data_IF_943504490093
#
_entry.id   IF_943504490093
#
_cell.length_a   1.000
_cell.length_b   1.000
_cell.length_c   1.000
_cell.angle_alpha   90.00
_cell.angle_beta   90.00
_cell.angle_gamma   90.00
#
_symmetry.space_group_name_H-M   'P 1'
#
loop_
_entity.id
_entity.type
_entity.pdbx_description
1 polymer ?
#
# COMPACT_ATOMS: atom_id res chain seq x y z
N UNK A 1 6.33 -11.69 -22.20
CA UNK A 1 6.29 -10.71 -20.39
C UNK A 1 7.67 -10.34 -20.51
N UNK A 2 7.64 -9.13 -20.46
CA UNK A 2 9.23 -8.39 -20.10
C UNK A 2 9.15 -8.45 -18.73
N UNK A 3 9.78 -8.87 -18.16
CA UNK A 3 10.46 -8.94 -16.76
C UNK A 3 10.64 -7.82 -16.18
N UNK A 4 9.94 -7.02 -14.69
CA UNK A 4 10.44 -6.02 -14.60
C UNK A 4 11.74 -5.74 -13.54
N UNK A 5 12.51 -5.00 -14.09
CA UNK A 5 13.77 -4.51 -13.86
C UNK A 5 14.15 -5.04 -12.26
N UNK A 6 15.05 -5.94 -12.14
CA UNK A 6 15.16 -6.11 -10.96
C UNK A 6 15.71 -4.93 -10.16
N UNK A 7 16.06 -5.13 -9.14
CA UNK A 7 16.07 -4.03 -7.74
C UNK A 7 17.59 -3.17 -8.29
N UNK A 8 18.65 -4.15 -8.63
CA UNK A 8 19.61 -4.08 -8.99
C UNK A 8 19.94 -3.27 -9.68
N UNK A 9 19.17 -3.00 -10.97
CA UNK A 9 19.22 -2.28 -11.93
C UNK A 9 18.54 -0.92 -11.78
N UNK A 10 17.54 -0.37 -10.93
CA UNK A 10 16.93 0.61 -10.82
C UNK A 10 17.88 1.91 -10.15
N UNK A 11 18.65 0.90 -9.03
CA UNK A 11 19.47 1.15 -7.79
C UNK A 11 20.63 2.25 -8.07
N UNK A 12 21.67 1.82 -8.80
CA UNK A 12 22.49 2.55 -9.89
C UNK A 12 21.76 4.22 -10.24
N UNK A 13 20.96 4.48 -10.78
CA UNK A 13 20.90 5.26 -11.87
C UNK A 13 19.94 6.26 -10.86
N UNK A 14 19.32 6.13 -9.67
CA UNK A 14 18.59 7.05 -9.10
C UNK A 14 19.54 6.99 -7.58
N UNK A 15 19.90 8.50 -7.24
CA UNK A 15 20.87 8.79 -6.01
C UNK A 15 19.43 9.53 -5.30
N UNK A 16 19.02 8.51 -4.54
CA UNK A 16 17.72 8.45 -3.57
C UNK A 16 18.17 8.26 -2.36
N UNK A 17 17.60 8.94 -1.28
CA UNK A 17 18.58 8.58 0.21
C UNK A 17 16.94 7.37 0.78
N UNK A 18 16.10 8.00 -0.34
CA UNK A 18 14.59 7.12 0.23
C UNK A 18 14.52 6.08 -0.82
N UNK A 19 14.53 4.78 -0.40
CA UNK A 19 13.52 4.02 -1.53
C UNK A 19 11.89 3.62 -1.41
N UNK A 20 11.21 3.92 -2.13
CA UNK A 20 9.87 3.13 -1.70
C UNK A 20 9.91 1.82 -2.46
N UNK A 21 9.40 1.31 -1.21
CA UNK A 21 8.89 -0.49 -1.62
C UNK A 21 7.62 -0.52 -1.70
N UNK A 22 6.43 0.22 -1.87
CA UNK A 22 5.36 0.36 -1.87
C UNK A 22 4.02 -0.53 -0.81
N UNK A 23 3.47 -1.84 -1.26
CA UNK A 23 3.36 -2.36 -0.38
C UNK A 23 1.56 -1.87 0.33
N UNK A 24 1.16 -1.27 -0.95
CA UNK A 24 -0.27 -0.84 -1.09
C UNK A 24 -1.67 -2.24 -1.36
N UNK A 25 -2.23 -1.86 -0.86
CA UNK A 25 -3.73 -2.61 -1.31
C UNK A 25 -3.17 -4.30 -1.93
N UNK A 26 -2.97 -5.42 -1.07
CA UNK A 26 -2.69 -6.26 -1.02
C UNK A 26 -3.59 -7.16 -1.19
N UNK A 27 -3.96 -7.58 -2.57
CA UNK A 27 -4.75 -8.47 -2.67
C UNK A 27 -4.73 -9.88 -2.72
N UNK A 28 -5.71 -10.73 -1.14
CA UNK A 28 -5.44 -12.36 -1.11
C UNK A 28 -5.75 -13.24 -2.42
N UNK A 29 -6.81 -12.91 -3.22
CA UNK A 29 -7.72 -13.26 -4.05
C UNK A 29 -6.37 -13.93 -5.02
N UNK A 30 -5.55 -12.87 -5.40
CA UNK A 30 -4.33 -12.47 -6.63
C UNK A 30 -3.41 -13.66 -5.50
N UNK A 31 -2.92 -13.56 -4.59
CA UNK A 31 -2.10 -14.60 -3.97
C UNK A 31 -2.79 -15.82 -4.05
N UNK A 32 -4.06 -16.32 -3.50
CA UNK A 32 -4.44 -17.59 -3.70
C UNK A 32 -4.52 -18.14 -5.13
N UNK A 33 -4.31 -17.33 -6.38
CA UNK A 33 -5.02 -18.10 -7.16
C UNK A 33 -3.33 -18.81 -8.00
N UNK A 34 -1.78 -18.37 -6.93
CA UNK A 34 -0.97 -19.06 -6.96
C UNK A 34 -0.77 -20.65 -6.66
N UNK A 35 -0.38 -21.21 -6.97
CA UNK A 35 -0.34 -22.82 -6.11
C UNK A 35 0.98 -22.91 -5.13
N UNK A 36 1.83 -22.02 -5.23
CA UNK A 36 2.35 -21.98 -4.16
C UNK A 36 2.14 -21.40 -2.95
N UNK A 37 1.51 -20.15 -3.36
CA UNK A 37 0.85 -19.96 -1.88
C UNK A 37 -0.17 -20.32 -1.55
N UNK A 38 -0.95 -21.20 -2.33
CA UNK A 38 -2.16 -21.84 -1.83
C UNK A 38 -1.57 -22.83 -0.64
N UNK A 39 -0.35 -23.72 -0.95
CA UNK A 39 0.33 -24.63 -0.43
C UNK A 39 0.60 -24.48 0.70
N UNK A 40 1.18 -22.87 0.58
CA UNK A 40 1.87 -22.25 1.98
C UNK A 40 0.54 -22.13 3.25
N UNK A 41 -0.54 -21.79 2.08
CA UNK A 41 -1.58 -21.47 3.41
C UNK A 41 -2.56 -22.39 3.87
N UNK A 42 -2.59 -23.49 2.75
CA UNK A 42 -2.87 -24.91 3.30
C UNK A 42 -2.58 -25.46 4.43
N UNK A 43 -0.79 -25.05 4.87
CA UNK A 43 -0.15 -25.46 5.80
C UNK A 43 -0.14 -24.98 7.10
N UNK A 44 -1.02 -24.34 7.06
CA UNK A 44 -1.32 -23.32 8.06
C UNK A 44 -0.71 -21.89 8.15
N UNK A 45 -0.12 -21.33 7.14
CA UNK A 45 0.35 -20.06 6.67
C UNK A 45 -0.82 -18.95 6.47
N UNK A 46 -0.57 -17.74 7.02
CA UNK A 46 -1.24 -16.30 6.82
C UNK A 46 -0.79 -15.60 5.75
N UNK A 47 -1.82 -15.03 5.11
CA UNK A 47 -1.59 -13.75 4.27
C UNK A 47 -0.39 -12.70 4.84
N UNK A 48 -0.78 -12.48 6.52
CA UNK A 48 0.28 -11.37 7.18
C UNK A 48 1.83 -12.09 6.88
N UNK A 49 2.01 -13.50 6.89
CA UNK A 49 3.16 -14.13 6.88
C UNK A 49 3.71 -14.18 5.73
N UNK A 50 3.16 -14.43 4.88
CA UNK A 50 3.63 -14.34 3.35
C UNK A 50 4.22 -12.20 2.94
N UNK A 51 3.42 -11.63 3.18
CA UNK A 51 3.93 -9.92 3.49
C UNK A 51 5.11 -9.81 4.65
N UNK A 52 5.12 -10.46 5.44
CA UNK A 52 6.59 -10.61 6.79
C UNK A 52 7.59 -11.01 5.88
N UNK A 53 7.25 -12.26 5.49
CA UNK A 53 8.30 -12.92 4.34
C UNK A 53 8.87 -11.98 3.27
N UNK A 54 8.05 -11.30 2.40
CA UNK A 54 8.63 -10.68 1.50
C UNK A 54 8.93 -9.38 2.28
N UNK A 55 8.83 -8.52 3.48
CA UNK A 55 9.55 -7.44 3.71
C UNK A 55 10.80 -8.12 4.73
N UNK A 56 10.46 -9.06 5.10
CA UNK A 56 12.46 -9.73 5.90
C UNK A 56 13.45 -9.95 4.65
N UNK A 57 12.91 -10.08 3.67
CA UNK A 57 13.35 -10.04 2.43
C UNK A 57 13.95 -8.93 2.06
N UNK A 58 13.10 -7.98 1.31
CA UNK A 58 13.24 -7.08 0.66
C UNK A 58 13.78 -5.84 1.55
N UNK A 59 13.30 -5.59 2.84
CA UNK A 59 14.20 -4.46 4.09
C UNK A 59 15.43 -4.56 4.40
N UNK A 60 16.31 -5.91 4.79
CA UNK A 60 17.24 -5.99 4.98
C UNK A 60 18.12 -5.35 3.53
N UNK A 61 17.44 -5.93 2.24
CA UNK A 61 18.13 -6.03 0.64
C UNK A 61 18.27 -4.17 1.22
N UNK A 62 17.59 -3.49 1.53
CA UNK A 62 17.36 -1.46 1.05
C UNK A 62 18.40 -1.15 1.75
N UNK A 63 18.13 -1.38 3.23
CA UNK A 63 18.82 -0.63 4.64
C UNK A 63 20.02 -0.70 4.34
N UNK A 64 20.58 -2.27 4.60
CA UNK A 64 21.89 -2.93 4.68
C UNK A 64 22.72 -3.23 3.58
N UNK A 65 22.34 -3.31 2.63
CA UNK A 65 23.08 -3.61 0.96
C UNK A 65 22.83 -2.06 0.19
N UNK A 66 22.05 -1.49 -0.03
CA UNK A 66 21.88 0.24 -0.42
C UNK A 66 22.16 0.90 0.26
N UNK A 67 22.03 1.09 1.37
CA UNK A 67 22.33 2.21 2.65
C UNK A 67 21.03 3.06 2.32
N UNK A 68 19.85 2.24 2.52
CA UNK A 68 18.77 3.79 2.19
C UNK A 68 18.07 3.43 3.40
N UNK A 69 16.98 4.81 3.75
CA UNK A 69 15.69 4.14 3.83
C UNK A 69 14.70 3.87 3.47
N UNK A 70 13.97 3.13 3.63
CA UNK A 70 12.46 2.53 3.11
C UNK A 70 11.43 3.41 3.69
N UNK A 71 10.88 3.51 1.90
CA UNK A 71 8.97 3.99 2.33
C UNK A 71 8.09 3.19 2.00
N UNK A 72 7.12 3.19 2.95
CA UNK A 72 5.91 1.80 3.00
C UNK A 72 4.96 2.74 2.60
N UNK A 73 3.82 2.47 2.14
CA UNK A 73 2.83 2.77 2.29
C UNK A 73 1.89 2.31 3.48
N UNK A 74 1.23 2.89 3.90
CA UNK A 74 0.41 2.57 5.34
C UNK A 74 0.00 1.29 5.82
N UNK A 75 -0.20 0.83 4.70
CA UNK A 75 -1.56 -0.48 4.32
C UNK A 75 -0.84 -1.84 5.04
N UNK A 76 0.93 -1.57 5.06
CA UNK A 76 1.78 -2.50 5.10
C UNK A 76 1.78 -2.97 6.98
N UNK A 77 0.79 -1.76 7.59
CA UNK A 77 0.74 -1.83 8.93
C UNK A 77 -0.64 -1.47 9.25
N UNK A 78 -1.14 -0.75 8.92
CA UNK A 78 -2.49 -0.64 9.10
C UNK A 78 -3.74 -1.50 8.06
N UNK A 79 -3.03 -2.21 7.50
CA UNK A 79 -4.02 -2.95 6.37
C UNK A 79 -5.64 -3.86 6.39
N UNK A 80 -6.47 -3.36 6.49
CA UNK A 80 -7.56 -3.75 6.60
C UNK A 80 -7.70 -5.67 7.13
N UNK A 81 -7.12 -5.92 5.66
CA UNK A 81 -6.79 -7.58 5.65
C UNK A 81 -5.47 -8.17 5.49
N UNK A 82 -4.70 -7.44 5.46
CA UNK A 82 -3.20 -8.13 5.01
C UNK A 82 -1.87 -7.07 5.59
N UNK A 83 -1.71 -7.20 6.69
CA UNK A 83 -0.71 -7.08 7.74
C UNK A 83 0.35 -7.33 8.14
N UNK A 84 1.36 -6.32 8.71
CA UNK A 84 2.90 -7.15 9.52
C UNK A 84 2.88 -7.09 10.66
N UNK A 85 3.02 -7.61 11.57
CA UNK A 85 3.96 -7.11 13.02
C UNK A 85 4.83 -5.97 13.04
N UNK A 86 4.58 -5.05 13.67
CA UNK A 86 5.52 -3.65 13.83
C UNK A 86 7.06 -4.40 14.57
N UNK A 87 7.55 -5.51 14.62
CA UNK A 87 8.36 -6.17 15.01
C UNK A 87 9.15 -6.94 13.54
N UNK A 88 8.58 -6.44 12.19
CA UNK A 88 9.01 -6.54 11.05
C UNK A 88 8.69 -5.35 10.52
N UNK A 89 9.05 -4.23 10.97
CA UNK A 89 9.23 -2.97 10.64
C UNK A 89 10.07 -2.06 11.57
N UNK A 90 11.42 -2.35 11.86
CA UNK A 90 12.00 -0.94 12.33
C UNK A 90 11.43 0.13 12.25
N UNK A 91 11.59 1.47 13.01
CA UNK A 91 11.10 2.43 13.19
C UNK A 91 11.48 3.52 12.70
N UNK A 92 13.57 3.25 12.77
CA UNK A 92 14.42 3.92 12.92
C UNK A 92 14.96 4.25 11.49
N UNK A 93 14.64 2.71 10.62
CA UNK A 93 14.39 2.35 8.91
C UNK A 93 13.30 2.95 7.71
N UNK A 94 12.78 2.80 8.35
CA UNK A 94 11.33 2.93 7.57
C UNK A 94 10.20 4.27 8.14
N UNK A 95 9.84 5.08 7.03
CA UNK A 95 9.01 5.95 7.01
C UNK A 95 7.90 5.35 6.61
N UNK A 96 6.45 5.88 6.93
CA UNK A 96 5.02 5.12 6.19
C UNK A 96 4.27 6.94 5.91
N UNK A 97 4.08 6.01 4.52
CA UNK A 97 3.00 6.99 3.66
C UNK A 97 2.03 6.87 3.84
N UNK A 98 0.84 7.91 4.39
CA UNK A 98 -0.49 7.84 4.77
C UNK A 98 -1.52 8.68 3.70
N UNK A 99 -2.36 8.00 3.33
CA UNK A 99 -3.27 8.29 2.57
C UNK A 99 -4.57 7.95 2.48
N UNK A 100 -5.09 6.98 3.61
CA UNK A 100 -6.58 6.84 3.92
C UNK A 100 -6.98 7.38 5.84
N UNK A 101 -8.25 7.73 5.75
CA UNK A 101 -8.80 8.32 7.46
C UNK A 101 -8.18 9.80 7.46
N UNK A 102 -7.09 10.22 6.53
CA UNK A 102 -7.03 11.75 7.03
C UNK A 102 -5.98 11.85 8.31
N UNK A 103 -6.24 12.64 9.10
CA UNK A 103 -5.27 12.78 10.02
C UNK A 103 -5.61 11.31 11.37
N UNK A 104 -6.37 10.38 11.19
CA UNK A 104 -6.80 9.21 12.11
C UNK A 104 -5.55 8.72 11.84
N UNK A 105 -5.09 8.16 10.65
CA UNK A 105 -3.97 7.11 10.39
C UNK A 105 -2.93 7.47 10.53
N UNK A 106 -2.53 8.94 10.28
CA UNK A 106 -0.89 9.53 10.56
C UNK A 106 -0.61 9.76 11.67
N UNK A 107 -2.20 9.87 13.18
CA UNK A 107 -1.48 9.91 13.96
C UNK A 107 -1.57 8.58 14.53
N UNK A 108 -2.21 7.97 14.64
CA UNK A 108 -1.86 5.97 14.54
C UNK A 108 0.04 5.75 14.48
N UNK A 109 0.17 6.14 12.92
CA UNK A 109 1.57 5.67 13.05
C UNK A 109 2.69 6.67 13.51
N UNK A 110 2.32 7.93 13.72
CA UNK A 110 3.36 8.85 14.90
C UNK A 110 3.52 8.41 15.99
N UNK A 111 1.71 7.87 17.17
CA UNK A 111 1.71 7.37 17.47
C UNK A 111 2.32 6.20 18.38
N UNK A 112 2.78 5.17 17.00
CA UNK A 112 3.50 3.69 16.92
C UNK A 112 5.45 4.43 16.58
N UNK A 113 5.27 5.59 16.84
CA UNK A 113 6.82 5.80 16.36
C UNK A 113 7.63 5.86 15.13
N UNK A 114 7.00 5.61 14.10
CA UNK A 114 7.15 6.43 12.97
C UNK A 114 7.55 7.72 12.69
N UNK A 115 7.98 8.05 11.38
CA UNK A 115 8.09 9.08 10.85
C UNK A 115 6.67 8.84 9.36
N UNK A 116 6.26 9.85 9.00
CA UNK A 116 5.06 10.09 8.49
C UNK A 116 5.35 10.73 7.12
N UNK A 117 5.06 10.48 5.63
CA UNK A 117 5.10 11.44 4.86
C UNK A 117 3.09 11.36 4.97
N UNK A 118 2.69 12.51 4.77
CA UNK A 118 1.17 12.95 4.49
C UNK A 118 0.66 13.23 3.35
N UNK A 119 -0.22 11.84 2.82
CA UNK A 119 -0.81 12.18 1.36
C UNK A 119 -2.58 11.69 1.54
N UNK A 120 -3.14 11.95 2.71
CA UNK A 120 -4.30 11.83 2.46
C UNK A 120 -5.19 12.01 1.14
N UNK A 121 -5.36 11.20 0.75
CA UNK A 121 -6.56 11.03 -0.69
C UNK A 121 -7.47 12.46 -0.61
N UNK A 122 -8.38 12.53 0.82
CA UNK A 122 -9.12 13.41 0.74
C UNK A 122 -8.96 15.24 0.77
N UNK A 123 -7.30 15.28 0.54
CA UNK A 123 -6.61 16.52 0.70
C UNK A 123 -5.46 16.47 -0.29
N UNK A 124 -4.86 15.42 -0.49
CA UNK A 124 -3.47 15.86 -1.43
C UNK A 124 -3.45 14.42 -3.07
N UNK A 125 -4.84 14.06 -3.32
CA UNK A 125 -4.72 12.86 -4.30
C UNK A 125 -5.11 14.14 -5.61
N UNK A 126 -4.58 14.38 -6.62
CA UNK A 126 -4.99 15.15 -7.94
C UNK A 126 -5.11 14.48 -8.68
N UNK A 127 -5.68 13.52 -8.61
CA UNK A 127 -6.33 12.51 -9.68
C UNK A 127 -7.62 12.28 -9.34
N UNK A 128 -8.03 13.44 -8.78
CA UNK A 128 -9.86 13.10 -8.14
C UNK A 128 -10.50 13.75 -8.73
N UNK A 129 -11.68 13.52 -9.08
CA UNK A 129 -12.92 15.05 -9.54
C UNK A 129 -13.06 14.37 -11.12
N UNK A 130 -12.23 13.48 -12.01
CA UNK A 130 -12.48 13.11 -12.92
C UNK A 130 -13.33 12.53 -13.64
N UNK A 131 -14.24 11.33 -12.82
CA UNK A 131 -14.86 10.50 -12.86
C UNK A 131 -13.73 9.30 -12.91
N UNK A 132 -14.98 8.07 -12.56
CA UNK A 132 -14.31 6.65 -13.28
C UNK A 132 -13.26 6.34 -14.96
N UNK A 133 -12.16 5.85 -14.35
CA UNK A 133 -11.57 5.62 -15.66
C UNK A 133 -11.91 4.00 -16.54
N UNK A 134 -12.52 3.13 -15.67
CA UNK A 134 -12.86 1.65 -16.49
C UNK A 134 -13.81 1.93 -17.70
N UNK A 135 -14.15 1.60 -18.59
CA UNK A 135 -14.93 1.52 -19.80
C UNK A 135 -16.38 0.45 -19.40
N UNK A 136 -17.14 0.59 -19.81
CA UNK A 136 -18.38 -0.05 -19.86
C UNK A 136 -19.26 -0.24 -18.52
N UNK A 137 -19.20 0.94 -17.92
CA UNK A 137 -19.75 1.24 -16.68
C UNK A 137 -21.21 2.08 -16.52
N UNK A 138 -22.19 1.05 -16.43
CA UNK A 138 -23.45 1.55 -16.20
C UNK A 138 -23.98 2.22 -15.33
N UNK A 139 -22.95 2.10 -14.07
CA UNK A 139 -23.31 3.63 -12.84
C UNK A 139 -23.58 4.93 -13.77
N UNK A 140 -23.10 4.97 -14.82
CA UNK A 140 -22.91 6.30 -15.35
C UNK A 140 -24.39 6.42 -16.98
N UNK A 141 -25.11 5.33 -16.71
CA UNK A 141 -26.06 5.48 -17.38
C UNK A 141 -27.38 6.36 -17.18
N UNK A 142 -27.40 6.57 -15.91
CA UNK A 142 -28.25 8.01 -15.24
C UNK A 142 -27.73 8.97 -15.17
N UNK A 143 -28.21 9.83 -16.39
CA UNK A 143 -28.09 11.48 -16.08
C UNK A 143 -28.55 12.51 -15.54
N UNK A 144 -28.83 12.28 -13.93
CA UNK A 144 -29.56 12.56 -12.98
C UNK A 144 -28.36 13.39 -12.20
N UNK A 145 -28.84 14.69 -11.73
CA UNK A 145 -27.75 15.67 -10.91
C UNK A 145 -27.56 15.07 -9.40
N UNK A 146 -26.06 14.83 -9.47
CA UNK A 146 -25.52 14.88 -8.37
C UNK A 146 -25.93 15.56 -7.22
N UNK A 147 -26.68 14.65 -6.06
CA UNK A 147 -26.24 15.62 -4.46
C UNK A 147 -25.19 15.62 -3.93
N UNK A 148 -25.60 17.10 -3.70
CA UNK A 148 -24.56 18.26 -3.12
C UNK A 148 -23.72 17.42 -2.11
N UNK A 149 -23.67 16.14 -1.55
CA UNK A 149 -22.93 15.75 -0.21
C UNK A 149 -22.04 14.40 -0.64
N UNK A 150 -22.09 13.98 -2.13
CA UNK A 150 -21.37 13.07 -2.17
C UNK A 150 -19.94 13.91 -2.98
N UNK A 151 -18.83 12.80 -2.03
CA UNK A 151 -17.43 13.49 -2.35
C UNK A 151 -16.97 12.31 -3.36
N UNK A 152 -16.46 11.95 -4.13
CA UNK A 152 -15.84 11.13 -5.40
C UNK A 152 -14.74 10.37 -4.43
N UNK A 153 -14.62 9.15 -3.95
CA UNK A 153 -13.70 8.14 -3.11
C UNK A 153 -14.02 8.42 -1.84
N UNK A 154 -15.85 8.78 -1.77
CA UNK A 154 -15.71 7.90 -0.06
C UNK A 154 -16.09 6.73 -0.05
N UNK A 155 -14.87 5.96 0.86
CA UNK A 155 -15.10 4.78 1.27
C UNK A 155 -16.30 3.82 1.88
N UNK A 156 -17.20 5.26 2.10
CA UNK A 156 -18.91 4.75 2.92
C UNK A 156 -19.42 4.27 1.91
N UNK A 157 -18.91 4.46 0.31
CA UNK A 157 -20.52 4.53 -0.64
C UNK A 157 -19.83 2.47 -1.34
N UNK A 158 -19.44 2.18 -0.74
CA UNK A 158 -18.70 0.25 -1.05
C UNK A 158 -19.69 -0.40 -0.13
N UNK A 159 -20.99 0.32 0.54
CA UNK A 159 -22.02 -0.97 0.76
C UNK A 159 -23.35 -0.96 0.02
N UNK A 160 -23.16 -1.49 -1.42
CA UNK A 160 -24.39 -1.92 -1.92
C UNK A 160 -23.56 -3.38 -2.53
#
# INVERSE_FOLDING_TARGET
MKLSPSPHEIVPVLALYHAGAGADEVNTACWEADPGVTRFISAGGTHDQLLEKFINLTHPYITYTLNRTVVYWEDVLLGPYVKVRPASLPTESTILQTWNYRAKNTKRIVQAGYRAIVSSSNFYYLDCGQGGWLGNDSRYDVQEAEPSDTLFNDPSDTLL
#
